data_IF_469599960784
#
_entry.id   IF_469599960784
#
_cell.length_a   1.000
_cell.length_b   1.000
_cell.length_c   1.000
_cell.angle_alpha   90.00
_cell.angle_beta   90.00
_cell.angle_gamma   90.00
#
_symmetry.space_group_name_H-M   'P 1'
#
loop_
_entity.id
_entity.type
_entity.pdbx_description
1 polymer ?
#
# COMPACT_ATOMS: atom_id res chain seq x y z
N UNK A 1 6.23 34.41 11.91
CA UNK A 1 5.56 33.55 11.60
C UNK A 1 6.20 32.36 11.63
N UNK A 2 6.65 30.91 11.92
CA UNK A 2 7.09 29.97 12.25
C UNK A 2 6.76 29.03 10.74
N UNK A 3 7.10 28.96 10.08
CA UNK A 3 6.18 28.05 8.92
C UNK A 3 5.71 26.60 9.68
N UNK A 4 6.67 25.59 10.35
CA UNK A 4 6.13 24.87 11.02
C UNK A 4 4.64 24.80 11.39
N UNK A 5 4.38 25.84 12.52
CA UNK A 5 2.93 26.34 13.28
C UNK A 5 1.59 26.60 12.23
N UNK A 6 1.90 27.44 11.21
CA UNK A 6 1.43 27.52 9.86
C UNK A 6 0.96 26.26 9.23
N UNK A 7 1.84 25.15 9.10
CA UNK A 7 1.63 23.84 8.42
C UNK A 7 1.04 22.94 9.34
N UNK A 8 0.65 23.15 10.54
CA UNK A 8 -0.08 22.48 11.37
C UNK A 8 -1.71 22.66 11.34
N UNK A 9 -1.77 24.19 11.26
CA UNK A 9 -3.05 24.63 10.95
C UNK A 9 -3.65 24.15 9.90
N UNK A 10 -3.12 24.38 8.64
CA UNK A 10 -3.48 23.86 6.96
C UNK A 10 -3.26 22.40 7.09
N UNK A 11 -2.87 21.81 7.79
CA UNK A 11 -3.18 20.29 7.77
C UNK A 11 -4.68 20.12 8.79
N UNK A 12 -4.85 20.68 9.70
CA UNK A 12 -6.43 20.60 10.26
C UNK A 12 -7.58 20.97 9.52
N UNK A 13 -7.67 21.77 7.96
CA UNK A 13 -8.16 22.55 7.21
C UNK A 13 -7.88 21.24 5.97
N UNK A 14 -7.21 20.29 6.00
CA UNK A 14 -6.90 19.37 4.64
C UNK A 14 -8.09 18.10 5.10
N UNK A 15 -8.76 17.77 4.14
CA UNK A 15 -9.43 16.73 4.13
C UNK A 15 -9.05 15.40 4.51
N UNK A 16 -7.68 14.60 3.77
CA UNK A 16 -6.96 13.66 3.81
C UNK A 16 -5.66 14.85 5.10
N UNK A 17 -5.74 14.25 6.32
CA UNK A 17 -4.67 14.41 7.40
C UNK A 17 -3.23 13.86 7.54
N UNK A 18 -3.41 12.28 7.06
CA UNK A 18 -2.54 10.90 7.47
C UNK A 18 -1.82 11.81 6.07
N UNK A 19 -2.39 11.67 5.08
CA UNK A 19 -1.57 11.66 3.46
C UNK A 19 -1.00 12.77 3.36
N UNK A 20 -1.97 13.96 3.84
CA UNK A 20 -0.94 15.52 3.84
C UNK A 20 0.34 15.62 4.95
N UNK A 21 0.25 14.92 5.97
CA UNK A 21 1.35 14.97 7.01
C UNK A 21 2.52 14.28 6.48
N UNK A 22 2.15 12.96 5.71
CA UNK A 22 3.28 12.17 5.25
C UNK A 22 3.81 12.84 4.14
N UNK A 23 3.41 13.58 3.37
CA UNK A 23 3.79 14.17 1.74
C UNK A 23 5.05 15.48 2.89
N UNK A 24 4.36 16.34 3.25
CA UNK A 24 4.95 17.09 4.70
C UNK A 24 6.33 16.45 4.77
N UNK A 25 6.49 15.19 5.68
CA UNK A 25 7.59 14.97 6.09
C UNK A 25 8.10 14.44 4.61
N UNK A 26 7.82 14.02 3.66
CA UNK A 26 8.62 13.64 2.43
C UNK A 26 9.49 14.99 1.82
N UNK A 27 8.35 15.69 2.20
CA UNK A 27 9.34 17.42 1.45
C UNK A 27 10.41 18.00 2.24
N UNK A 28 9.87 17.42 3.44
CA UNK A 28 11.17 17.93 4.63
C UNK A 28 12.36 17.10 4.59
N UNK A 29 12.26 16.15 4.31
CA UNK A 29 13.41 14.93 3.81
C UNK A 29 14.00 15.63 2.49
N UNK A 30 13.64 15.47 1.82
CA UNK A 30 14.15 16.15 0.27
C UNK A 30 14.85 17.26 0.92
N UNK A 31 14.14 18.34 1.18
CA UNK A 31 14.98 19.61 2.07
C UNK A 31 16.26 19.81 2.58
N UNK A 32 16.22 18.60 3.16
CA UNK A 32 17.20 17.99 4.18
C UNK A 32 18.61 17.81 3.46
N UNK A 33 18.32 17.03 2.46
CA UNK A 33 18.83 16.48 1.14
C UNK A 33 19.93 17.45 0.54
N UNK A 34 18.91 19.41 0.66
CA UNK A 34 19.44 19.86 -0.30
C UNK A 34 20.11 21.13 1.06
N UNK A 35 20.20 21.39 2.37
CA UNK A 35 20.32 21.63 3.36
C UNK A 35 21.80 22.24 2.69
N UNK A 36 22.82 23.21 2.82
CA UNK A 36 23.69 23.24 2.67
C UNK A 36 24.48 22.99 4.85
N UNK A 37 23.73 23.78 5.32
CA UNK A 37 24.26 23.87 6.58
C UNK A 37 23.92 22.57 7.75
N UNK A 38 24.86 22.18 8.79
CA UNK A 38 24.24 21.03 9.63
C UNK A 38 22.82 21.04 11.07
N UNK A 39 22.87 22.02 11.01
CA UNK A 39 22.15 22.90 11.93
C UNK A 39 20.74 22.77 11.20
N UNK A 40 20.82 23.43 10.06
CA UNK A 40 19.07 23.44 9.38
C UNK A 40 18.93 21.88 8.27
N UNK A 41 19.24 21.32 8.44
CA UNK A 41 19.61 19.40 8.02
C UNK A 41 19.02 19.16 8.91
N UNK A 42 19.29 19.19 10.52
CA UNK A 42 18.77 18.71 11.79
C UNK A 42 17.08 19.15 11.81
N UNK A 43 17.40 20.21 11.68
CA UNK A 43 15.93 20.96 11.67
C UNK A 43 15.17 20.48 11.15
N UNK A 44 15.03 20.26 9.56
CA UNK A 44 14.25 19.77 9.00
C UNK A 44 14.06 18.27 9.29
N UNK A 45 14.63 17.48 9.55
CA UNK A 45 14.98 15.85 9.59
C UNK A 45 13.44 16.46 10.83
N UNK A 46 13.82 16.87 12.34
CA UNK A 46 13.33 16.95 12.77
C UNK A 46 11.68 17.25 12.68
N UNK A 47 11.50 17.86 11.97
CA UNK A 47 9.99 18.69 11.48
C UNK A 47 9.48 17.58 10.64
N UNK A 48 10.24 16.67 9.70
CA UNK A 48 9.94 15.56 9.38
C UNK A 48 9.26 14.40 9.90
N UNK A 49 10.06 14.29 11.30
CA UNK A 49 10.02 13.45 12.19
C UNK A 49 8.35 13.57 12.93
N UNK A 50 8.47 14.60 13.20
CA UNK A 50 7.12 15.31 14.13
C UNK A 50 5.47 14.69 12.96
N UNK A 51 5.86 15.04 11.47
CA UNK A 51 5.06 14.80 11.01
C UNK A 51 4.62 13.19 10.67
N UNK A 52 5.54 12.80 10.19
CA UNK A 52 5.30 11.03 10.53
C UNK A 52 5.09 10.69 12.13
N UNK A 53 5.11 11.06 12.94
CA UNK A 53 4.51 10.62 14.32
C UNK A 53 3.33 11.09 14.57
N UNK A 54 2.73 12.19 14.09
CA UNK A 54 1.38 12.47 13.74
C UNK A 54 1.03 11.48 12.95
N UNK A 55 1.23 11.43 11.89
CA UNK A 55 0.51 10.56 10.73
C UNK A 55 0.27 9.08 11.45
N UNK A 56 1.03 8.85 12.42
CA UNK A 56 1.29 6.95 12.93
C UNK A 56 0.03 6.83 13.88
N UNK A 57 0.20 8.25 14.78
CA UNK A 57 -0.78 8.38 15.87
C UNK A 57 -2.07 8.40 15.45
N UNK A 58 -2.53 9.14 14.15
CA UNK A 58 -3.48 9.25 13.97
C UNK A 58 -3.89 7.64 13.08
N UNK A 59 -3.42 7.02 12.27
CA UNK A 59 -3.53 5.81 12.50
C UNK A 59 -4.01 4.80 12.73
N UNK A 60 -2.95 4.88 13.97
CA UNK A 60 -3.16 4.02 15.26
C UNK A 60 -4.63 4.13 16.12
N UNK A 61 -5.19 5.52 16.08
CA UNK A 61 -6.19 5.70 16.54
C UNK A 61 -7.70 5.85 15.71
N UNK A 62 -7.62 5.86 14.38
CA UNK A 62 -8.37 4.91 13.20
C UNK A 62 -8.50 3.84 13.19
N UNK A 63 -7.26 2.91 13.80
CA UNK A 63 -7.45 1.22 13.64
C UNK A 63 -7.52 1.11 15.05
N UNK A 64 -7.63 0.95 16.15
CA UNK A 64 -8.58 0.87 17.52
C UNK A 64 -10.00 1.28 17.31
N UNK A 65 -10.73 2.29 16.47
CA UNK A 65 -11.82 2.45 16.19
C UNK A 65 -12.57 1.35 15.15
N UNK A 66 -11.89 1.53 13.99
CA UNK A 66 -12.13 0.47 12.97
C UNK A 66 -10.79 -0.25 12.03
N UNK A 67 -10.69 -1.38 12.46
CA UNK A 67 -9.14 -1.88 11.83
C UNK A 67 -9.57 -1.46 10.75
N UNK A 68 -10.98 -1.84 9.91
CA UNK A 68 -11.33 -2.60 8.44
C UNK A 68 -10.95 -0.74 7.72
N UNK A 69 -11.68 0.00 7.94
CA UNK A 69 -11.98 0.87 8.03
C UNK A 69 -10.26 2.30 7.78
N UNK A 70 -9.52 1.39 8.80
CA UNK A 70 -8.43 2.22 8.84
C UNK A 70 -7.51 1.65 7.61
N UNK A 71 -7.65 0.61 7.55
CA UNK A 71 -6.75 -0.26 6.23
C UNK A 71 -7.48 0.66 4.69
N UNK A 72 -8.86 0.61 4.93
CA UNK A 72 -9.03 0.63 3.59
C UNK A 72 -8.76 2.15 3.42
N UNK A 73 -8.34 3.52 4.58
CA UNK A 73 -8.28 4.65 4.13
C UNK A 73 -6.69 5.02 4.32
N UNK A 74 -5.89 3.96 4.19
CA UNK A 74 -4.50 3.78 4.02
C UNK A 74 -4.55 3.17 2.47
N UNK A 75 -5.23 2.37 1.82
CA UNK A 75 -5.75 2.19 0.18
C UNK A 75 -6.21 3.32 -0.47
N UNK A 76 -7.16 4.08 0.04
CA UNK A 76 -8.14 5.03 -0.57
C UNK A 76 -6.90 6.39 -1.38
N UNK A 77 -7.33 6.23 -2.72
CA UNK A 77 -6.59 7.02 -3.66
C UNK A 77 -6.88 8.69 -2.87
N UNK A 78 -6.25 9.48 -3.35
CA UNK A 78 -6.05 10.87 -2.67
C UNK A 78 -6.06 11.51 -4.16
N UNK A 79 -6.87 12.57 -5.25
CA UNK A 79 -6.90 13.17 -5.89
C UNK A 79 -5.87 14.45 -5.57
N UNK A 80 -6.24 15.00 -4.45
CA UNK A 80 -5.63 16.08 -4.22
C UNK A 80 -3.86 15.87 -4.67
N UNK A 81 -3.21 15.01 -3.85
CA UNK A 81 -1.80 14.76 -4.35
C UNK A 81 -1.25 13.56 -5.60
N UNK A 82 -2.08 13.47 -6.76
CA UNK A 82 -1.86 13.52 -7.72
C UNK A 82 -2.77 11.32 -8.12
N UNK A 83 -3.62 11.38 -7.58
CA UNK A 83 -3.80 9.97 -7.26
C UNK A 83 -3.59 9.01 -6.70
N UNK A 84 -2.61 9.95 -5.74
CA UNK A 84 -1.30 8.09 -5.06
C UNK A 84 -2.03 7.92 -3.38
N UNK A 85 -2.10 6.98 -3.19
CA UNK A 85 -2.46 5.98 -1.86
C UNK A 85 -1.84 6.93 -0.88
N UNK A 86 -2.17 6.60 0.68
CA UNK A 86 -1.09 7.02 1.59
C UNK A 86 -0.19 5.55 1.96
N UNK A 87 -0.21 5.25 1.55
CA UNK A 87 0.27 3.73 1.85
C UNK A 87 1.45 3.71 1.04
N UNK A 88 1.64 4.10 -0.44
CA UNK A 88 2.19 4.55 -1.49
C UNK A 88 3.32 5.87 -0.89
N UNK A 89 2.77 6.91 -0.62
CA UNK A 89 3.62 7.70 -0.26
C UNK A 89 4.40 7.36 0.93
N UNK A 90 3.90 6.75 1.67
CA UNK A 90 4.85 6.32 3.24
C UNK A 90 6.22 5.60 2.43
N UNK A 91 5.77 4.56 1.59
CA UNK A 91 6.71 3.95 1.44
C UNK A 91 7.98 4.69 0.36
N UNK A 92 7.20 5.21 -0.38
CA UNK A 92 8.30 6.27 -1.53
C UNK A 92 9.10 7.29 -0.21
N UNK A 93 8.71 8.12 0.91
CA UNK A 93 9.00 9.05 1.81
C UNK A 93 9.80 8.03 2.99
N UNK A 94 9.90 6.26 2.75
CA UNK A 94 10.54 6.12 3.87
C UNK A 94 10.52 6.58 5.34
N UNK A 95 8.76 6.66 5.37
CA UNK A 95 8.55 6.98 6.87
C UNK A 95 8.30 5.51 7.98
N UNK A 96 9.35 5.47 8.80
CA UNK A 96 9.55 4.88 9.43
C UNK A 96 8.86 4.34 10.84
N UNK A 97 8.01 5.39 11.45
CA UNK A 97 7.25 5.42 12.34
C UNK A 97 5.85 4.52 11.98
N UNK A 98 5.26 4.98 10.70
CA UNK A 98 4.13 4.58 10.31
C UNK A 98 4.31 3.11 9.34
N UNK A 99 5.73 2.93 8.64
CA UNK A 99 5.76 1.20 8.29
C UNK A 99 6.08 0.27 9.73
N UNK A 100 5.68 0.96 11.15
CA UNK A 100 5.74 -0.16 12.30
C UNK A 100 4.24 -0.33 12.67
N UNK A 101 3.66 0.67 12.34
CA UNK A 101 2.30 0.27 12.77
C UNK A 101 1.62 -0.78 11.83
N UNK A 102 0.78 -1.21 13.39
CA UNK A 102 -0.07 -2.52 12.96
C UNK A 102 -1.10 -2.64 11.50
N UNK A 103 -1.24 -1.53 11.46
CA UNK A 103 -2.15 -1.25 10.31
C UNK A 103 -1.84 -1.58 9.24
N UNK A 104 -0.64 -0.73 8.67
CA UNK A 104 0.34 -0.89 7.93
C UNK A 104 0.69 -2.37 7.27
N UNK A 105 0.92 -3.09 8.41
CA UNK A 105 1.51 -4.83 8.07
C UNK A 105 0.09 -5.21 8.02
N UNK A 106 -1.13 -5.42 8.65
CA UNK A 106 -2.49 -5.87 8.44
C UNK A 106 -3.22 -5.58 6.77
N UNK A 107 -2.87 -4.03 6.61
CA UNK A 107 -3.19 -3.75 4.69
C UNK A 107 -2.25 -4.34 3.63
N UNK A 108 -1.08 -4.66 4.17
CA UNK A 108 0.22 -5.28 2.83
C UNK A 108 -0.51 -6.72 3.11
N UNK A 109 -0.89 -7.45 4.52
CA UNK A 109 -0.99 -8.64 4.28
C UNK A 109 -2.63 -9.07 3.94
N UNK A 110 -3.54 -7.97 3.32
CA UNK A 110 -3.97 -8.38 2.67
C UNK A 110 -4.39 -8.24 1.74
N UNK A 111 -3.69 -6.97 1.30
CA UNK A 111 -3.16 -7.41 -0.60
C UNK A 111 -2.42 -8.33 -0.87
N UNK A 112 -1.45 -8.99 0.13
CA UNK A 112 -1.14 -10.25 -0.60
C UNK A 112 -1.39 -11.57 -0.57
N UNK A 113 -2.87 -11.89 0.40
CA UNK A 113 -3.69 -12.63 0.73
C UNK A 113 -4.28 -12.98 -0.15
N UNK A 114 -5.15 -11.74 -0.98
CA UNK A 114 -6.08 -11.38 -1.72
C UNK A 114 -5.06 -11.71 -3.60
N UNK A 115 -3.81 -11.60 -3.59
CA UNK A 115 -2.96 -11.73 -4.75
C UNK A 115 -3.15 -12.90 -4.86
N UNK A 116 -2.56 -14.32 -3.28
CA UNK A 116 -2.21 -15.29 -2.95
C UNK A 116 -3.76 -16.19 -3.85
N UNK A 117 -4.89 -15.64 -2.77
CA UNK A 117 -6.25 -16.06 -3.43
C UNK A 117 -6.77 -16.48 -4.90
N UNK A 118 -6.65 -15.13 -5.39
CA UNK A 118 -6.64 -14.93 -7.03
C UNK A 118 -5.73 -16.01 -7.76
N UNK A 119 -4.91 -16.31 -7.37
CA UNK A 119 -3.36 -16.86 -8.28
C UNK A 119 -3.47 -18.51 -7.85
N UNK A 120 -4.29 -18.61 -6.58
CA UNK A 120 -4.94 -19.93 -6.10
C UNK A 120 -5.83 -20.61 -6.67
N UNK A 121 -7.01 -19.74 -6.86
CA UNK A 121 -7.86 -19.77 -7.91
C UNK A 121 -7.48 -19.95 -9.42
N UNK A 122 -6.44 -19.16 -9.88
CA UNK A 122 -6.26 -19.51 -11.50
C UNK A 122 -5.71 -20.84 -11.27
N UNK A 123 -4.64 -21.15 -10.45
CA UNK A 123 -3.80 -22.61 -10.40
C UNK A 123 -4.80 -23.64 -10.76
N UNK A 124 -5.26 -23.90 -9.25
CA UNK A 124 -6.85 -24.62 -9.18
C UNK A 124 -7.47 -25.08 -11.04
N UNK A 125 -7.81 -23.68 -10.90
CA UNK A 125 -8.71 -24.01 -12.73
C UNK A 125 -7.75 -24.26 -13.77
N UNK A 126 -6.80 -24.17 -13.72
CA UNK A 126 -5.67 -24.91 -14.92
C UNK A 126 -5.25 -26.07 -14.53
N UNK A 127 -5.16 -26.79 -13.53
CA UNK A 127 -4.65 -28.00 -13.07
C UNK A 127 -6.26 -28.88 -13.21
N UNK A 128 -7.16 -28.33 -13.29
CA UNK A 128 -8.47 -28.95 -13.16
C UNK A 128 -8.85 -29.00 -14.82
N UNK A 129 -8.89 -28.39 -15.27
CA UNK A 129 -8.87 -28.37 -16.53
C UNK A 129 -7.86 -29.26 -17.95
N UNK A 130 -6.39 -29.36 -16.96
CA UNK A 130 -5.46 -30.38 -17.85
C UNK A 130 -5.79 -31.92 -17.61
N UNK A 131 -6.71 -32.59 -16.96
CA UNK A 131 -6.91 -34.09 -17.10
C UNK A 131 -8.54 -34.44 -17.90
N UNK A 132 -9.12 -33.28 -17.94
CA UNK A 132 -10.48 -33.21 -18.88
C UNK A 132 -10.21 -33.13 -20.32
N UNK A 133 -9.24 -32.47 -20.76
CA UNK A 133 -8.58 -32.61 -22.05
C UNK A 133 -7.50 -33.62 -22.41
N UNK A 134 -6.67 -34.05 -21.44
CA UNK A 134 -6.31 -35.74 -21.55
C UNK A 134 -7.51 -36.81 -21.78
N UNK A 135 -7.94 -37.15 -21.06
CA UNK A 135 -9.29 -37.87 -20.66
C UNK A 135 -9.76 -37.51 -21.94
N UNK A 136 -10.56 -36.48 -22.79
CA UNK A 136 -11.15 -36.71 -24.19
C UNK A 136 -10.42 -36.96 -25.32
N UNK A 137 -8.82 -36.68 -24.98
CA UNK A 137 -7.96 -36.93 -25.96
C UNK A 137 -7.76 -38.88 -26.37
N UNK A 138 -7.81 -39.35 -24.97
CA UNK A 138 -7.45 -40.95 -24.61
C UNK A 138 -8.94 -41.60 -25.12
N UNK A 139 -10.07 -41.01 -25.58
CA UNK A 139 -11.40 -41.32 -26.19
C UNK A 139 -11.69 -41.87 -27.63
N UNK A 140 -10.63 -41.45 -28.59
CA UNK A 140 -10.69 -41.21 -29.52
C UNK A 140 -10.70 -42.89 -30.00
N UNK A 141 -11.73 -43.55 -30.77
CA UNK A 141 -11.59 -44.91 -30.45
C UNK A 141 -10.92 -45.31 -31.81
N UNK A 142 -9.73 -45.59 -31.52
CA UNK A 142 -9.18 -46.52 -32.30
C UNK A 142 -10.19 -47.72 -33.30
N UNK A 143 -10.85 -47.10 -34.63
CA UNK A 143 -11.45 -47.90 -35.16
C UNK A 143 -10.77 -48.80 -35.83
N UNK A 144 -10.53 -50.25 -35.11
CA UNK A 144 -9.37 -51.14 -36.07
C UNK A 144 -10.22 -51.89 -37.35
N UNK A 145 -9.87 -51.24 -38.82
CA UNK A 145 -10.36 -51.91 -39.55
C UNK A 145 -9.59 -53.72 -40.12
N UNK A 146 -9.98 -53.86 -39.11
CA UNK A 146 -9.70 -55.67 -39.96
C UNK A 146 -11.25 -56.34 -39.54
N UNK A 147 -11.24 -56.37 -41.33
CA UNK A 147 -11.26 -57.51 -42.78
C UNK A 147 -12.56 -57.94 -42.35
N UNK A 148 -13.63 -57.77 -43.34
CA UNK A 148 -14.18 -58.60 -44.12
C UNK A 148 -13.98 -58.40 -45.57
N UNK A 149 -13.75 -59.69 -47.06
CA UNK A 149 -13.88 -59.52 -47.82
C UNK A 149 -13.30 -59.10 -48.94
#
# INVERSE_FOLDING_TARGET
MDMPEMAKVLLLHVRSRICAALIASAVFKRYSKFSQTAYLKHKFLAQSLEFETYAAIFIDKCYEYNEKRACELLLRRIPLFGNVTCMQVAISSESKELLKTVCFHQTLNQIWYNKLSLTNRQTTAKLLLIPSILTFGLIAPWENTTNNE
#
